data_IF_313164907862
#
_entry.id   IF_313164907862
#
_cell.length_a   1.000
_cell.length_b   1.000
_cell.length_c   1.000
_cell.angle_alpha   90.00
_cell.angle_beta   90.00
_cell.angle_gamma   90.00
#
_symmetry.space_group_name_H-M   'P 1'
#
loop_
_entity.id
_entity.type
_entity.pdbx_description
1 polymer ?
#
# COMPACT_ATOMS: atom_id res chain seq x y z
N UNK A 1 9.06 -29.03 -24.92
CA UNK A 1 8.08 -27.47 -24.54
C UNK A 1 9.34 -26.49 -23.31
N UNK A 2 9.66 -25.33 -23.93
CA UNK A 2 10.32 -24.76 -22.76
C UNK A 2 10.10 -24.54 -21.56
N UNK A 3 10.96 -24.81 -20.99
CA UNK A 3 10.77 -24.41 -19.28
C UNK A 3 10.10 -23.25 -19.00
N UNK A 4 9.17 -22.81 -18.65
CA UNK A 4 8.15 -21.59 -18.02
C UNK A 4 9.13 -20.79 -17.16
N UNK A 5 9.40 -19.31 -17.27
CA UNK A 5 10.52 -18.72 -16.63
C UNK A 5 9.96 -18.84 -15.26
N UNK A 6 11.08 -18.58 -14.52
CA UNK A 6 10.86 -18.65 -13.27
C UNK A 6 10.44 -17.15 -12.73
N UNK A 7 9.46 -17.04 -12.12
CA UNK A 7 8.85 -15.57 -11.83
C UNK A 7 9.89 -15.06 -10.84
N UNK A 8 10.26 -13.51 -10.75
CA UNK A 8 11.64 -13.22 -10.39
C UNK A 8 10.57 -12.80 -8.62
N UNK A 9 11.82 -12.77 -7.93
CA UNK A 9 11.17 -12.17 -6.62
C UNK A 9 10.85 -11.46 -6.28
N UNK A 10 11.21 -10.16 -7.40
CA UNK A 10 10.24 -8.84 -7.41
C UNK A 10 8.85 -9.22 -7.38
N UNK A 11 8.00 -10.14 -8.25
CA UNK A 11 7.21 -10.63 -8.49
C UNK A 11 5.87 -11.17 -7.31
N UNK A 12 6.32 -10.76 -6.12
CA UNK A 12 5.62 -11.75 -5.08
C UNK A 12 5.76 -10.91 -3.96
N UNK A 13 4.47 -10.73 -3.25
CA UNK A 13 4.71 -10.33 -1.99
C UNK A 13 4.13 -9.04 -1.84
N UNK A 14 4.93 -8.09 -0.92
CA UNK A 14 4.57 -6.50 -0.84
C UNK A 14 4.32 -5.37 -1.74
N UNK A 15 5.86 -6.28 -2.57
CA UNK A 15 6.21 -5.17 -3.76
C UNK A 15 4.76 -5.16 -4.83
N UNK A 16 3.65 -6.01 -4.91
CA UNK A 16 2.53 -6.38 -5.84
C UNK A 16 1.24 -5.73 -4.80
N UNK A 17 1.16 -5.36 -3.66
CA UNK A 17 0.25 -4.78 -3.12
C UNK A 17 0.32 -3.77 -2.92
N UNK A 18 -1.12 -3.05 -3.96
CA UNK A 18 -1.56 -1.97 -4.34
C UNK A 18 -1.96 -1.30 -3.30
N UNK A 19 -2.52 -0.11 -2.49
CA UNK A 19 -3.17 -0.11 -2.02
C UNK A 19 -3.74 1.21 -2.41
N UNK A 20 -4.94 1.07 -3.14
CA UNK A 20 -5.69 2.82 -3.41
C UNK A 20 -6.49 3.47 -2.53
N UNK A 21 -5.89 5.10 -2.30
CA UNK A 21 -7.07 5.53 -1.65
C UNK A 21 -7.42 6.43 -2.18
N UNK A 22 -8.24 7.28 -1.77
CA UNK A 22 -9.19 8.23 -2.58
C UNK A 22 -8.27 9.64 -3.19
N UNK A 23 -7.02 9.88 -2.65
CA UNK A 23 -5.86 10.74 -3.44
C UNK A 23 -4.85 10.44 -3.54
N UNK A 24 -4.39 8.69 -3.20
CA UNK A 24 -3.29 8.84 -3.63
C UNK A 24 -3.18 7.31 -3.56
N UNK A 25 -2.46 6.53 -4.07
CA UNK A 25 -2.12 5.03 -4.05
C UNK A 25 -0.38 4.79 -3.31
N UNK A 26 -0.72 3.79 -2.47
CA UNK A 26 0.32 3.18 -2.24
C UNK A 26 1.21 1.97 -2.26
N UNK A 27 2.04 1.98 -3.19
CA UNK A 27 2.76 0.65 -3.51
C UNK A 27 4.42 0.13 -2.59
N UNK A 28 4.82 -0.65 -2.30
CA UNK A 28 5.60 -0.61 -1.92
C UNK A 28 6.62 -0.07 -0.97
N UNK A 29 5.91 0.85 -0.03
CA UNK A 29 5.93 1.77 0.83
C UNK A 29 6.11 3.18 0.38
N UNK A 30 5.57 3.60 -0.98
CA UNK A 30 5.87 4.43 -1.85
C UNK A 30 4.56 4.97 -2.13
N UNK A 31 4.11 6.16 -1.44
CA UNK A 31 3.20 7.43 -1.90
C UNK A 31 3.33 7.70 -4.10
N UNK A 32 2.19 7.14 -4.40
CA UNK A 32 1.90 7.96 -5.55
C UNK A 32 0.41 8.45 -5.73
N UNK A 33 0.87 10.10 -6.43
CA UNK A 33 -0.65 10.52 -6.52
C UNK A 33 -0.41 10.66 -7.95
N UNK A 34 -1.77 10.31 -8.71
CA UNK A 34 -2.04 9.89 -9.73
C UNK A 34 -0.47 9.06 -10.51
N UNK A 35 -0.11 9.43 -11.18
CA UNK A 35 1.33 8.51 -12.12
C UNK A 35 2.86 9.02 -10.90
N UNK A 36 2.42 9.59 -10.55
CA UNK A 36 3.99 10.63 -9.54
C UNK A 36 4.45 9.99 -8.54
N UNK A 37 5.57 9.25 -8.19
CA UNK A 37 6.54 9.17 -6.94
C UNK A 37 6.13 10.31 -6.23
N UNK A 38 5.17 10.46 -5.05
CA UNK A 38 5.44 12.15 -4.60
C UNK A 38 6.57 11.78 -3.23
N UNK A 39 6.02 10.51 -2.32
CA UNK A 39 7.08 11.00 -1.67
C UNK A 39 6.75 9.47 -0.94
N UNK A 40 8.32 8.53 -0.31
CA UNK A 40 8.47 7.44 0.44
C UNK A 40 7.44 7.57 1.87
N UNK A 41 6.91 6.55 2.20
CA UNK A 41 6.26 6.08 3.57
C UNK A 41 7.46 6.20 4.82
N UNK A 42 7.19 6.99 5.74
CA UNK A 42 7.49 7.53 6.62
C UNK A 42 7.47 6.06 7.62
N UNK A 43 8.46 5.93 8.30
CA UNK A 43 8.76 4.67 9.32
C UNK A 43 7.34 4.47 10.04
N UNK A 44 6.94 5.88 10.77
CA UNK A 44 5.68 5.49 11.72
C UNK A 44 4.56 4.96 10.40
N UNK A 45 4.29 5.49 9.44
CA UNK A 45 3.64 5.37 8.19
C UNK A 45 3.28 4.12 8.06
N UNK A 46 4.84 3.48 7.89
CA UNK A 46 4.55 2.12 7.34
C UNK A 46 4.55 0.72 8.58
N UNK A 47 4.60 1.07 9.60
CA UNK A 47 3.69 0.29 10.96
C UNK A 47 2.54 0.37 10.29
N UNK A 48 1.95 1.68 10.58
CA UNK A 48 0.51 1.50 10.35
C UNK A 48 -0.31 1.06 9.15
N UNK A 49 0.45 0.93 7.85
CA UNK A 49 0.32 0.52 6.60
C UNK A 49 0.09 -1.55 6.92
N UNK A 50 1.30 -1.67 7.21
CA UNK A 50 1.39 -3.08 7.92
C UNK A 50 0.13 -3.74 8.94
N UNK A 51 0.34 -3.28 9.94
CA UNK A 51 -1.55 -3.30 11.05
C UNK A 51 -2.75 -3.09 9.70
N UNK A 52 -2.50 -2.13 8.79
CA UNK A 52 -3.77 -2.08 7.64
C UNK A 52 -3.78 -3.37 6.69
N UNK A 53 -2.84 -3.96 6.20
CA UNK A 53 -2.39 -4.68 5.26
C UNK A 53 -2.72 -6.07 6.03
N UNK A 54 -2.30 -6.28 7.23
CA UNK A 54 -2.64 -8.06 8.16
C UNK A 54 -4.05 -7.44 8.65
N UNK A 55 -5.02 -6.40 8.78
CA UNK A 55 -6.54 -6.56 8.82
C UNK A 55 -7.47 -6.67 7.60
N UNK A 56 -6.35 -6.45 6.85
CA UNK A 56 -7.38 -6.51 4.90
C UNK A 56 -7.48 -7.59 5.03
N UNK A 57 -5.64 -8.59 5.17
CA UNK A 57 -5.74 -9.73 4.98
C UNK A 57 -6.40 -10.90 5.71
N UNK A 58 -6.98 -10.42 7.04
CA UNK A 58 -7.89 -10.70 7.98
C UNK A 58 -9.33 -11.02 7.45
N UNK A 59 -9.37 -10.21 6.46
CA UNK A 59 -11.00 -10.56 5.82
C UNK A 59 -11.74 -9.06 6.40
N UNK A 60 -11.39 -8.14 7.28
CA UNK A 60 -11.68 -7.56 8.21
C UNK A 60 -11.95 -5.91 6.94
N UNK A 61 -12.75 -5.92 6.34
CA UNK A 61 -13.66 -4.66 5.66
C UNK A 61 -14.19 -3.37 6.33
N UNK A 62 -14.65 -3.71 7.52
CA UNK A 62 -14.27 -3.02 8.15
C UNK A 62 -13.40 -2.25 8.83
N UNK A 63 -12.75 -1.42 8.25
CA UNK A 63 -11.12 -0.63 8.65
C UNK A 63 -11.74 0.80 9.06
N UNK A 64 -11.64 0.44 11.04
CA UNK A 64 -12.15 1.76 11.90
C UNK A 64 -11.75 2.87 11.75
N UNK A 65 -12.48 3.78 11.30
CA UNK A 65 -13.06 5.34 10.77
C UNK A 65 -11.08 6.12 11.48
N UNK A 66 -11.11 5.40 12.73
CA UNK A 66 -9.37 5.76 13.33
C UNK A 66 -8.11 5.40 12.64
N UNK A 67 -8.16 3.96 12.00
CA UNK A 67 -7.05 3.21 10.99
C UNK A 67 -7.12 4.17 9.80
N UNK A 68 -8.50 4.58 9.45
CA UNK A 68 -8.41 5.46 7.94
C UNK A 68 -7.91 6.84 8.26
N UNK A 69 -7.88 7.86 9.36
CA UNK A 69 -7.15 8.79 9.87
C UNK A 69 -5.68 8.88 10.01
N UNK A 70 -5.25 7.66 10.00
CA UNK A 70 -4.15 7.22 10.06
C UNK A 70 -3.39 7.08 9.10
N UNK A 71 -4.23 6.62 8.08
CA UNK A 71 -3.82 6.67 6.58
C UNK A 71 -4.33 7.84 5.75
N UNK A 72 -3.92 9.09 6.38
CA UNK A 72 -4.33 10.48 5.88
C UNK A 72 -3.31 10.98 4.99
N UNK A 73 -2.25 10.04 4.66
CA UNK A 73 -0.90 10.42 4.10
C UNK A 73 -1.67 11.07 3.11
N UNK A 74 -2.57 10.96 1.99
CA UNK A 74 -3.30 11.27 0.75
C UNK A 74 -3.93 12.83 0.89
N UNK A 75 -4.25 13.34 2.22
CA UNK A 75 -4.79 14.26 1.87
C UNK A 75 -4.79 15.79 2.24
N UNK A 76 -3.25 15.69 2.28
CA UNK A 76 -2.52 17.53 2.54
C UNK A 76 -2.36 17.65 0.52
N UNK A 77 -3.31 17.60 -0.05
CA UNK A 77 -2.57 18.09 -1.68
C UNK A 77 -3.88 18.43 -2.01
N UNK A 78 -5.16 18.91 -1.64
CA UNK A 78 -6.14 19.73 -2.28
C UNK A 78 -6.76 20.88 -1.39
#
# INVERSE_FOLDING_TARGET
MPAKPAVPAFCSGKDTTIFIFGGCTVQNYKVYIGKTLARDLKPEEKDALDDFAKKKAQGQQDISSDLHQRLDFCTELS
#
